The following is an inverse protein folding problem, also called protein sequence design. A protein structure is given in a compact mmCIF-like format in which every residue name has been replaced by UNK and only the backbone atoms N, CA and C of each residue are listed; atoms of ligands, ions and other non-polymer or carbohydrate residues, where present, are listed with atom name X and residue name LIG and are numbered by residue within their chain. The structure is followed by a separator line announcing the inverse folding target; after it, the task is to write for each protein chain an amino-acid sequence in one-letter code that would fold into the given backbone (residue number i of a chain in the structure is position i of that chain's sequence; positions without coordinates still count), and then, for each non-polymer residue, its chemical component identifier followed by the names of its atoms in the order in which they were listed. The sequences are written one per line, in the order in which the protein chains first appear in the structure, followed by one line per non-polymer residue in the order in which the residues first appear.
data_IF_584060887039
#
_entry.id   IF_584060887039
#
_cell.length_a   1.000
_cell.length_b   1.000
_cell.length_c   1.000
_cell.angle_alpha   90.00
_cell.angle_beta   90.00
_cell.angle_gamma   90.00
#
_symmetry.space_group_name_H-M   'P 1'
#
loop_
_entity.id
_entity.type
_entity.pdbx_description
1 polymer ?
#
# COMPACT_ATOMS: atom_id res chain seq x y z
N UNK A 1 27.35 72.57 -34.02
CA UNK A 1 27.01 72.36 -32.78
C UNK A 1 26.25 70.84 -33.17
N UNK A 2 26.75 70.12 -33.06
CA UNK A 2 26.56 68.72 -33.12
C UNK A 2 25.04 67.59 -32.43
N UNK A 3 24.35 68.09 -32.95
CA UNK A 3 23.05 66.36 -32.54
C UNK A 3 23.72 65.60 -31.76
N UNK A 4 23.24 64.99 -30.86
CA UNK A 4 23.70 63.64 -29.92
C UNK A 4 22.28 62.41 -31.00
N UNK A 5 22.69 60.89 -31.15
CA UNK A 5 21.77 60.17 -31.51
C UNK A 5 20.65 59.86 -30.40
N UNK A 6 20.10 59.27 -30.39
CA UNK A 6 18.75 58.76 -29.14
C UNK A 6 19.32 57.51 -29.17
N UNK A 7 19.20 56.08 -28.57
CA UNK A 7 19.37 54.89 -28.16
C UNK A 7 18.04 53.63 -28.64
N UNK A 8 18.70 53.31 -29.41
CA UNK A 8 17.67 52.12 -30.14
C UNK A 8 17.18 51.25 -28.82
N UNK A 9 15.99 50.70 -28.53
CA UNK A 9 14.94 50.03 -28.05
C UNK A 9 15.08 48.71 -28.43
N UNK A 10 15.77 47.85 -28.23
CA UNK A 10 15.66 45.97 -28.63
C UNK A 10 14.68 45.55 -28.05
N UNK A 11 13.44 45.26 -29.02
CA UNK A 11 12.46 44.28 -28.09
C UNK A 11 13.03 42.54 -28.29
N UNK A 12 13.54 42.57 -26.87
CA UNK A 12 13.60 40.52 -26.69
C UNK A 12 12.09 40.60 -26.59
N UNK A 13 11.76 39.71 -27.86
CA UNK A 13 10.34 38.52 -28.01
C UNK A 13 10.58 37.39 -26.98
N UNK A 14 10.46 36.87 -25.64
CA UNK A 14 10.40 35.89 -24.91
C UNK A 14 9.24 35.07 -26.10
N UNK A 15 9.80 34.05 -26.48
CA UNK A 15 9.17 32.97 -26.92
C UNK A 15 8.19 32.11 -26.21
N UNK A 16 6.70 31.58 -26.38
CA UNK A 16 6.29 30.73 -24.99
C UNK A 16 7.05 29.81 -24.88
N UNK A 17 7.25 28.96 -23.38
CA UNK A 17 7.82 28.10 -22.75
C UNK A 17 7.10 26.87 -23.39
N UNK A 18 7.75 26.02 -23.86
CA UNK A 18 6.77 24.82 -24.48
C UNK A 18 6.61 24.22 -23.05
N UNK A 19 5.48 24.17 -22.50
CA UNK A 19 5.20 23.03 -21.47
C UNK A 19 5.21 21.53 -21.81
N UNK A 20 6.13 21.30 -20.80
CA UNK A 20 6.77 19.83 -21.06
C UNK A 20 5.17 18.94 -20.35
N UNK A 21 4.20 18.66 -21.68
CA UNK A 21 3.06 17.42 -21.24
C UNK A 21 3.82 16.10 -20.54
N UNK A 22 3.83 16.42 -19.53
CA UNK A 22 4.29 15.16 -18.70
C UNK A 22 4.14 13.44 -19.16
N UNK A 23 4.60 12.77 -19.63
CA UNK A 23 4.59 11.60 -20.70
C UNK A 23 3.52 10.67 -19.94
N UNK A 24 2.64 10.79 -20.26
CA UNK A 24 1.28 9.63 -19.81
C UNK A 24 2.02 8.19 -19.62
N UNK A 25 2.04 7.29 -18.78
CA UNK A 25 2.09 6.36 -18.34
C UNK A 25 2.28 5.11 -19.38
N UNK A 26 2.85 4.18 -19.58
CA UNK A 26 2.75 2.84 -20.97
C UNK A 26 1.37 2.57 -20.80
N UNK A 27 0.38 2.40 -21.89
CA UNK A 27 -1.28 1.78 -21.76
C UNK A 27 -1.50 0.49 -20.68
N UNK A 28 0.11 -0.48 -20.82
CA UNK A 28 -0.33 -1.78 -20.08
C UNK A 28 -0.23 -1.48 -18.24
N UNK A 29 0.78 -0.42 -18.10
CA UNK A 29 0.78 0.39 -16.91
C UNK A 29 -0.14 0.86 -16.51
N UNK A 30 -1.48 1.85 -17.13
CA UNK A 30 -2.26 2.46 -16.78
C UNK A 30 -3.66 1.05 -16.92
N UNK A 31 -3.67 0.38 -17.07
CA UNK A 31 -4.32 -0.71 -17.16
C UNK A 31 -4.17 -1.30 -15.82
N UNK A 32 -2.64 -1.77 -15.66
CA UNK A 32 -2.58 -2.42 -14.35
C UNK A 32 -2.97 -1.73 -13.36
N UNK A 33 -1.97 -0.55 -13.33
CA UNK A 33 -2.82 0.69 -12.17
C UNK A 33 -4.35 0.61 -12.23
N UNK A 34 -5.32 0.60 -13.00
CA UNK A 34 -6.95 0.73 -12.78
C UNK A 34 -7.23 -0.20 -12.19
N UNK A 35 -6.53 -2.07 -12.77
CA UNK A 35 -7.41 -3.02 -12.11
C UNK A 35 -6.42 -2.96 -10.65
N UNK A 36 -5.45 -3.09 -9.99
CA UNK A 36 -4.59 -3.40 -9.12
C UNK A 36 -5.57 -2.18 -7.94
N UNK A 37 -5.54 -0.98 -7.98
CA UNK A 37 -5.86 0.26 -7.27
C UNK A 37 -7.75 -0.26 -7.52
N UNK A 38 -8.78 -0.77 -8.40
CA UNK A 38 -9.93 -1.30 -8.06
C UNK A 38 -10.09 -2.39 -7.71
N UNK A 39 -8.58 -3.54 -7.56
CA UNK A 39 -9.22 -5.00 -6.24
C UNK A 39 -9.12 -4.47 -5.06
N UNK A 40 -7.67 -3.45 -4.68
CA UNK A 40 -7.65 -2.54 -3.33
C UNK A 40 -8.61 -2.38 -2.85
N UNK A 41 -9.05 -1.41 -3.50
CA UNK A 41 -10.01 -0.38 -3.09
C UNK A 41 -11.64 -1.22 -3.14
N UNK A 42 -11.54 -2.42 -3.27
CA UNK A 42 -12.80 -3.06 -3.49
C UNK A 42 -13.65 -2.56 -4.65
N UNK A 43 -13.55 -1.96 -5.61
CA UNK A 43 -14.23 -1.14 -6.67
C UNK A 43 -14.28 -2.51 -7.41
N UNK A 44 -13.18 -4.06 -7.52
CA UNK A 44 -13.43 -5.09 -8.32
C UNK A 44 -13.54 -5.99 -7.17
N UNK A 45 -14.31 -6.76 -5.90
CA UNK A 45 -14.52 -7.55 -5.29
C UNK A 45 -13.88 -8.98 -5.94
N UNK A 46 -13.56 -9.62 -4.85
CA UNK A 46 -13.46 -11.36 -5.30
C UNK A 46 -14.25 -11.86 -5.47
N UNK A 47 -14.23 -12.88 -6.79
CA UNK A 47 -15.26 -13.09 -7.24
C UNK A 47 -15.26 -12.29 -8.92
N UNK A 48 -15.74 -11.24 -8.95
CA UNK A 48 -15.92 -10.46 -9.87
C UNK A 48 -14.95 -10.94 -11.31
N UNK A 49 -15.88 -11.31 -12.42
CA UNK A 49 -14.96 -11.57 -13.82
C UNK A 49 -14.92 -9.74 -14.58
N UNK A 50 -13.83 -9.83 -14.60
CA UNK A 50 -13.25 -8.68 -15.49
C UNK A 50 -12.94 -8.95 -16.96
N UNK A 51 -13.93 -8.69 -18.05
CA UNK A 51 -13.42 -8.81 -19.42
C UNK A 51 -12.19 -8.03 -19.88
N UNK A 52 -11.82 -8.55 -20.84
CA UNK A 52 -10.61 -7.44 -21.28
C UNK A 52 -11.46 -6.24 -22.45
N UNK A 53 -12.99 -6.81 -22.96
CA UNK A 53 -13.30 -5.13 -23.42
C UNK A 53 -13.74 -4.41 -22.36
N UNK A 54 -14.56 -4.52 -21.31
CA UNK A 54 -14.63 -3.66 -20.35
C UNK A 54 -13.22 -2.45 -20.00
N UNK A 55 -12.39 -3.75 -19.73
CA UNK A 55 -11.31 -2.89 -19.31
C UNK A 55 -10.51 -1.78 -20.39
N UNK A 56 -10.57 -2.48 -21.81
CA UNK A 56 -9.88 -1.89 -22.48
C UNK A 56 -10.96 -0.32 -22.80
N UNK A 57 -11.94 -0.35 -22.22
CA UNK A 57 -13.28 0.67 -22.73
C UNK A 57 -12.91 1.51 -21.39
N UNK A 58 -12.45 1.01 -20.26
CA UNK A 58 -12.60 1.79 -19.62
C UNK A 58 -11.23 2.74 -19.22
N UNK A 59 -10.36 1.87 -19.73
CA UNK A 59 -8.92 2.95 -19.58
C UNK A 59 -8.24 3.24 -20.90
N UNK A 60 -9.48 3.39 -22.19
CA UNK A 60 -9.21 4.27 -23.43
C UNK A 60 -8.07 3.92 -24.45
N UNK A 61 -7.76 2.02 -24.08
CA UNK A 61 -7.05 1.68 -24.69
C UNK A 61 -7.30 0.52 -25.72
N UNK A 62 -6.39 -0.96 -26.52
CA UNK A 62 -6.58 -1.43 -27.04
C UNK A 62 -6.91 -2.88 -26.21
N UNK A 63 -6.75 -3.44 -26.77
CA UNK A 63 -6.97 -4.89 -25.88
C UNK A 63 -5.42 -5.60 -25.36
N UNK A 64 -4.34 -5.12 -26.31
CA UNK A 64 -3.21 -5.58 -26.32
C UNK A 64 -2.30 -5.30 -24.99
N UNK A 65 -2.29 -4.11 -24.83
CA UNK A 65 -1.89 -3.49 -23.07
C UNK A 65 -2.77 -4.57 -22.18
N UNK A 66 -3.81 -4.72 -22.13
CA UNK A 66 -4.94 -5.33 -21.33
C UNK A 66 -4.47 -6.94 -21.06
N UNK A 67 -3.79 -7.21 -21.80
CA UNK A 67 -4.04 -8.60 -22.03
C UNK A 67 -2.36 -8.52 -20.75
N UNK A 68 -1.23 -8.02 -21.53
CA UNK A 68 0.12 -8.20 -20.90
C UNK A 68 -0.17 -7.35 -19.11
N UNK A 69 -1.34 -6.13 -19.14
CA UNK A 69 -1.20 -6.27 -17.67
C UNK A 69 -2.15 -6.86 -16.98
N UNK A 70 -2.92 -7.90 -17.19
CA UNK A 70 -3.61 -8.85 -17.01
C UNK A 70 -2.51 -10.06 -16.24
N UNK A 71 -1.56 -10.74 -16.85
CA UNK A 71 -0.55 -11.05 -17.03
C UNK A 71 0.09 -10.76 -15.97
N UNK A 72 0.62 -9.84 -15.59
CA UNK A 72 1.36 -9.32 -14.14
C UNK A 72 0.65 -9.58 -13.23
N UNK A 73 -0.85 -8.89 -13.19
CA UNK A 73 -1.48 -9.40 -12.31
C UNK A 73 -1.83 -10.95 -11.72
N UNK A 74 -1.68 -11.80 -12.42
CA UNK A 74 -1.79 -12.73 -12.19
C UNK A 74 -0.80 -13.34 -11.43
N UNK A 75 0.28 -13.16 -11.89
CA UNK A 75 1.58 -13.44 -11.07
C UNK A 75 1.67 -12.71 -10.08
N UNK A 76 1.35 -11.86 -9.87
CA UNK A 76 0.95 -11.24 -8.16
C UNK A 76 -0.20 -11.59 -7.42
N UNK A 77 -0.97 -12.70 -8.40
CA UNK A 77 -1.77 -13.36 -7.18
C UNK A 77 -3.42 -12.80 -6.85
N UNK A 78 -3.15 -11.65 -7.66
CA UNK A 78 -4.38 -10.64 -7.55
C UNK A 78 -5.87 -11.35 -8.61
N UNK A 79 -5.60 -11.61 -9.26
CA UNK A 79 -6.54 -12.59 -10.53
C UNK A 79 -6.12 -13.95 -10.69
N UNK A 80 -6.98 -14.65 -11.66
CA UNK A 80 -6.64 -15.84 -12.28
C UNK A 80 -7.42 -15.27 -13.58
N UNK A 81 -6.49 -15.93 -14.60
CA UNK A 81 -6.94 -15.93 -16.21
C UNK A 81 -7.94 -17.38 -16.64
N UNK A 82 -8.69 -16.58 -17.06
CA UNK A 82 -9.78 -17.69 -17.61
C UNK A 82 -9.96 -17.72 -19.32
N UNK A 83 -9.23 -18.56 -19.77
CA UNK A 83 -9.43 -18.50 -21.21
C UNK A 83 -10.52 -17.71 -22.69
N UNK A 84 -10.54 -17.08 -22.74
CA UNK A 84 -12.09 -17.06 -23.49
C UNK A 84 -13.06 -16.02 -22.57
N UNK A 85 -12.56 -15.90 -21.37
CA UNK A 85 -13.86 -15.51 -20.26
C UNK A 85 -13.61 -14.20 -19.71
N UNK A 86 -12.13 -14.04 -19.41
CA UNK A 86 -11.44 -12.99 -18.88
C UNK A 86 -10.76 -13.38 -17.86
N UNK A 87 -10.95 -12.44 -16.63
CA UNK A 87 -10.01 -12.49 -15.28
C UNK A 87 -10.94 -12.67 -14.15
N UNK A 88 -10.46 -13.46 -13.02
CA UNK A 88 -11.60 -14.05 -12.08
C UNK A 88 -10.40 -13.05 -10.92
N UNK A 89 -11.37 -12.06 -10.04
CA UNK A 89 -10.75 -11.21 -9.21
C UNK A 89 -10.78 -12.11 -8.18
N UNK A 90 -9.11 -12.44 -7.50
CA UNK A 90 -9.46 -13.62 -6.10
C UNK A 90 -9.91 -13.07 -4.86
N UNK A 91 -10.44 -13.87 -4.27
CA UNK A 91 -10.64 -13.73 -2.73
C UNK A 91 -9.57 -13.74 -1.97
N UNK A 92 -9.20 -13.47 -0.78
CA UNK A 92 -8.78 -13.67 0.10
C UNK A 92 -8.83 -14.86 0.65
N UNK A 93 -8.17 -15.98 0.90
CA UNK A 93 -8.34 -17.31 1.40
C UNK A 93 -8.09 -17.32 2.76
N UNK A 94 -8.49 -18.29 3.53
CA UNK A 94 -8.09 -18.46 4.91
C UNK A 94 -6.79 -19.08 5.33
N UNK A 95 -6.07 -19.68 4.29
CA UNK A 95 -4.60 -19.88 3.92
C UNK A 95 -3.96 -19.13 3.73
N UNK A 96 -4.34 -17.99 2.63
CA UNK A 96 -3.45 -16.68 2.23
C UNK A 96 -3.40 -16.37 3.66
N UNK A 97 -4.35 -16.03 4.26
CA UNK A 97 -4.18 -15.06 5.93
C UNK A 97 -2.99 -15.65 6.49
N UNK A 98 -3.55 -17.34 6.79
CA UNK A 98 -2.37 -17.71 7.89
C UNK A 98 -1.10 -17.49 7.38
N UNK A 99 -1.24 -17.69 6.21
CA UNK A 99 1.04 -17.62 5.76
C UNK A 99 1.52 -15.97 5.71
N UNK A 100 0.37 -15.00 5.31
CA UNK A 100 0.73 -13.88 5.62
C UNK A 100 0.56 -13.27 7.27
N UNK A 101 0.01 -14.07 8.21
CA UNK A 101 0.23 -13.94 9.80
C UNK A 101 1.57 -14.28 9.63
N UNK A 102 1.60 -15.96 9.86
CA UNK A 102 2.60 -16.68 9.97
C UNK A 102 4.24 -15.67 9.22
N UNK A 103 4.40 -15.67 8.24
CA UNK A 103 5.63 -14.76 7.51
C UNK A 103 5.51 -12.94 8.48
N UNK A 104 4.75 -12.10 8.45
CA UNK A 104 4.52 -11.41 9.27
C UNK A 104 5.19 -11.34 10.88
N UNK A 105 4.71 -12.28 11.39
CA UNK A 105 5.04 -12.64 12.99
C UNK A 105 6.67 -12.87 12.65
N UNK A 106 7.33 -13.68 12.28
CA UNK A 106 8.50 -13.98 12.06
C UNK A 106 9.51 -13.18 11.40
N UNK A 107 8.78 -12.21 10.55
CA UNK A 107 9.83 -11.11 9.58
C UNK A 107 9.98 -9.89 11.10
N UNK A 108 8.66 -9.50 11.68
CA UNK A 108 8.02 -8.49 12.44
C UNK A 108 9.25 -8.30 14.14
N UNK A 109 8.79 -9.72 14.35
CA UNK A 109 9.63 -9.73 15.41
C UNK A 109 11.10 -10.02 15.52
N UNK A 110 11.94 -10.70 14.44
CA UNK A 110 13.03 -10.85 14.37
C UNK A 110 13.63 -8.87 14.25
N UNK A 111 12.66 -8.53 13.37
CA UNK A 111 12.93 -6.70 13.10
C UNK A 111 13.10 -5.68 14.21
N UNK A 112 12.03 -6.02 15.45
CA UNK A 112 12.02 -5.49 16.55
C UNK A 112 13.05 -6.04 17.43
N UNK A 113 13.14 -7.12 17.69
CA UNK A 113 14.78 -7.57 18.25
C UNK A 113 16.18 -6.69 17.79
N UNK A 114 16.22 -6.85 16.37
CA UNK A 114 17.13 -5.83 15.87
C UNK A 114 16.94 -4.62 16.32
N UNK A 115 16.09 -3.38 16.10
CA UNK A 115 15.74 -2.22 16.09
C UNK A 115 16.14 -1.58 17.41
N UNK A 116 15.73 -2.37 18.41
CA UNK A 116 16.01 -2.19 19.91
C UNK A 116 16.89 -2.27 20.14
N UNK A 117 17.37 -0.67 21.07
CA UNK A 117 16.63 0.42 21.46
C UNK A 117 16.47 1.21 19.97
N UNK A 118 15.03 1.59 19.84
CA UNK A 118 15.03 2.08 18.67
C UNK A 118 15.33 3.55 18.62
N UNK A 119 15.84 3.71 17.55
CA UNK A 119 16.66 5.61 17.38
C UNK A 119 15.10 6.14 17.45
N UNK A 120 15.82 7.64 18.01
CA UNK A 120 14.80 8.41 17.46
C UNK A 120 13.90 8.99 16.28
N UNK A 121 14.74 8.76 15.37
CA UNK A 121 14.25 9.30 14.42
C UNK A 121 13.15 7.74 13.85
N UNK A 122 13.29 6.35 14.29
CA UNK A 122 12.65 5.36 13.87
C UNK A 122 10.76 5.82 14.77
N UNK A 123 11.33 6.07 16.17
CA UNK A 123 10.27 6.52 16.92
C UNK A 123 9.20 7.88 16.42
N UNK A 124 10.34 8.83 15.94
CA UNK A 124 9.28 10.11 15.03
C UNK A 124 8.87 9.75 13.88
N UNK A 125 9.10 8.44 12.67
CA UNK A 125 8.30 8.64 12.17
C UNK A 125 7.27 7.58 12.39
N UNK A 126 7.46 6.48 13.06
CA UNK A 126 6.35 5.68 13.39
C UNK A 126 5.34 6.53 14.29
N UNK A 127 5.72 7.48 14.74
CA UNK A 127 4.61 8.67 15.52
C UNK A 127 3.68 9.26 14.35
N UNK A 128 4.50 9.57 13.26
CA UNK A 128 3.63 10.09 11.78
C UNK A 128 2.92 9.38 11.29
N UNK A 129 3.53 8.45 11.36
CA UNK A 129 2.50 7.27 10.69
C UNK A 129 1.28 7.04 11.49
N UNK A 130 1.39 6.76 12.80
CA UNK A 130 -0.13 6.70 13.84
C UNK A 130 -1.01 8.11 13.63
N UNK A 131 -0.34 8.84 13.92
CA UNK A 131 -0.89 10.01 13.77
C UNK A 131 -1.85 10.71 12.16
N UNK A 132 -0.89 10.36 10.74
CA UNK A 132 -1.89 10.08 10.22
C UNK A 132 -3.22 8.89 9.90
N UNK A 133 -2.56 7.97 10.50
CA UNK A 133 -3.68 6.43 10.05
C UNK A 133 -5.04 7.40 10.84
N UNK A 134 -4.59 7.90 12.26
CA UNK A 134 -5.77 8.50 13.11
C UNK A 134 -6.48 9.52 12.07
N UNK A 135 -6.41 10.16 11.64
CA UNK A 135 -6.70 11.33 10.62
C UNK A 135 -7.34 10.73 9.86
N UNK A 136 -7.03 10.07 8.86
CA UNK A 136 -7.44 9.12 7.83
C UNK A 136 -8.90 8.32 8.18
N UNK A 137 -8.50 7.37 9.79
CA UNK A 137 -9.58 6.68 9.91
C UNK A 137 -10.70 7.46 10.82
N UNK A 138 -10.65 8.96 11.11
CA UNK A 138 -11.59 10.11 12.02
C UNK A 138 -11.98 10.24 10.19
N UNK A 139 -11.42 10.97 9.37
CA UNK A 139 -12.28 10.90 7.94
C UNK A 139 -12.89 9.71 7.43
N UNK A 140 -12.90 8.34 8.18
CA UNK A 140 -13.89 7.62 7.25
C UNK A 140 -12.96 6.85 5.95
N UNK A 141 -11.61 7.11 5.85
CA UNK A 141 -10.99 6.83 4.69
C UNK A 141 -10.43 5.44 5.11
N UNK A 142 -11.03 4.48 5.11
CA UNK A 142 -10.82 3.13 5.64
C UNK A 142 -9.18 2.70 4.68
N UNK A 143 -9.33 2.55 3.22
CA UNK A 143 -8.73 2.44 2.29
C UNK A 143 -6.95 3.05 2.68
N UNK A 144 -7.16 4.26 2.96
CA UNK A 144 -6.10 4.79 3.15
C UNK A 144 -5.52 4.67 4.70
N UNK A 145 -6.18 4.39 5.57
CA UNK A 145 -5.84 3.82 7.18
C UNK A 145 -4.94 2.72 6.75
N UNK A 146 -5.07 1.22 5.84
CA UNK A 146 -4.95 0.27 5.74
C UNK A 146 -3.34 0.20 5.17
N UNK A 147 -3.28 1.22 4.33
CA UNK A 147 -1.74 1.54 3.39
C UNK A 147 -1.14 2.12 4.54
N UNK A 148 -1.47 3.16 5.80
CA UNK A 148 -0.69 3.45 6.60
C UNK A 148 -0.46 2.59 7.29
N UNK A 149 -1.48 1.38 8.13
CA UNK A 149 -1.08 0.38 9.14
C UNK A 149 0.19 -0.28 7.90
N UNK A 150 0.36 -1.00 7.21
CA UNK A 150 1.03 -1.23 6.78
C UNK A 150 2.34 -0.35 6.35
N UNK A 151 2.36 0.16 6.40
CA UNK A 151 3.57 1.49 6.55
C UNK A 151 3.97 1.62 7.92
N UNK A 152 3.45 1.43 8.78
CA UNK A 152 3.62 1.46 10.19
C UNK A 152 4.59 0.36 9.94
N UNK A 153 4.12 -0.90 10.06
CA UNK A 153 4.93 -2.20 10.20
C UNK A 153 6.15 -2.16 9.36
N UNK A 154 6.25 -1.75 8.25
CA UNK A 154 7.12 -1.91 7.03
C UNK A 154 8.52 -0.92 7.17
N UNK A 155 7.88 0.45 8.62
CA UNK A 155 9.18 1.06 8.49
C UNK A 155 9.77 0.17 10.16
N UNK A 156 8.96 -0.53 10.78
CA UNK A 156 9.84 -1.72 11.99
C UNK A 156 10.45 -2.28 11.18
N UNK A 157 10.16 -3.36 10.27
CA UNK A 157 11.39 -4.38 9.47
C UNK A 157 12.18 -3.96 8.95
N UNK A 158 12.66 -2.28 8.38
CA UNK A 158 13.44 -1.84 7.59
C UNK A 158 14.21 -1.64 8.91
N UNK A 159 13.54 -1.18 10.13
CA UNK A 159 14.85 -0.54 10.99
C UNK A 159 15.80 -1.82 11.82
N UNK A 160 15.12 -3.06 11.38
CA UNK A 160 16.12 -4.20 11.47
C UNK A 160 17.40 -4.24 10.69
N UNK A 161 17.70 -3.36 9.90
CA UNK A 161 18.62 -3.38 8.97
C UNK A 161 18.87 -4.45 8.34
N UNK A 162 18.13 -5.33 7.54
CA UNK A 162 18.21 -6.60 6.64
C UNK A 162 17.77 -6.15 5.62
N UNK A 163 17.83 -5.57 4.44
CA UNK A 163 17.68 -5.25 2.69
C UNK A 163 16.66 -6.20 2.51
N UNK A 164 17.39 -7.64 2.64
CA UNK A 164 16.72 -8.60 2.27
C UNK A 164 15.20 -9.04 2.85
N UNK A 165 15.17 -9.44 3.89
CA UNK A 165 14.09 -9.01 4.47
C UNK A 165 13.07 -8.53 4.21
N UNK A 166 13.65 -6.87 4.75
CA UNK A 166 13.03 -5.59 4.16
C UNK A 166 11.97 -5.72 2.87
N UNK A 167 12.85 -6.35 1.42
CA UNK A 167 12.03 -6.90 0.10
C UNK A 167 11.62 -7.53 0.01
N UNK A 168 11.80 -8.83 0.84
CA UNK A 168 10.92 -9.67 1.20
C UNK A 168 9.45 -9.19 1.77
N UNK A 169 9.49 -8.70 2.56
CA UNK A 169 8.49 -8.00 3.35
C UNK A 169 7.24 -6.97 2.26
N UNK A 170 8.31 -6.34 1.56
CA UNK A 170 7.90 -5.61 0.52
C UNK A 170 6.90 -6.14 -0.85
N UNK A 171 7.51 -7.35 -0.96
CA UNK A 171 6.32 -8.58 -1.56
C UNK A 171 5.31 -8.59 -0.94
N UNK A 172 5.13 -8.90 0.17
CA UNK A 172 3.58 -8.83 1.07
C UNK A 172 2.75 -8.22 0.71
N UNK A 173 3.03 -6.69 0.14
CA UNK A 173 2.55 -5.15 0.44
C UNK A 173 0.61 -5.72 -0.54
N UNK A 174 0.70 -6.09 -1.50
CA UNK A 174 -0.29 -6.35 -1.48
C UNK A 174 -1.47 -7.00 -1.49
N UNK A 175 -0.76 -8.06 -0.66
CA UNK A 175 -1.82 -9.53 -0.11
C UNK A 175 -2.18 -8.59 1.51
N UNK A 176 -0.98 -7.79 2.11
CA UNK A 176 -1.73 -7.01 3.03
C UNK A 176 -2.85 -6.28 3.27
N UNK A 177 -2.45 -5.55 2.30
CA UNK A 177 -3.65 -4.19 2.13
C UNK A 177 -4.75 -4.79 1.97
N UNK A 178 -4.76 -5.77 0.67
CA UNK A 178 -5.96 -6.52 0.37
C UNK A 178 -7.06 -7.00 1.56
N UNK A 179 -6.05 -7.70 2.28
CA UNK A 179 -6.30 -8.23 3.87
C UNK A 179 -7.03 -7.19 5.01
N UNK A 180 -5.90 -6.22 5.06
CA UNK A 180 -6.39 -4.90 5.76
C UNK A 180 -7.55 -3.98 5.05
N UNK A 181 -7.56 -3.59 3.64
CA UNK A 181 -8.76 -3.34 3.59
C UNK A 181 -10.35 -4.53 3.64
N UNK A 182 -10.41 -5.11 3.50
CA UNK A 182 -11.35 -6.39 3.35
C UNK A 182 -11.99 -6.47 5.18
N UNK A 183 -11.06 -6.38 5.90
CA UNK A 183 -11.04 -6.40 7.23
C UNK A 183 -11.86 -5.19 8.12
N UNK A 184 -11.16 -4.19 7.63
CA UNK A 184 -11.76 -2.40 7.79
C UNK A 184 -13.05 -2.48 7.66
N UNK A 185 -13.36 -2.94 6.15
CA UNK A 185 -15.11 -2.64 5.42
C UNK A 185 -15.65 -3.78 6.46
N UNK A 186 -15.43 -5.24 6.74
CA UNK A 186 -16.28 -6.09 7.62
C UNK A 186 -16.34 -5.60 8.89
N UNK A 187 -15.70 -4.79 9.83
CA UNK A 187 -15.13 -4.46 10.89
C UNK A 187 -15.04 -3.38 10.84
N UNK A 188 -15.62 -2.03 10.79
CA UNK A 188 -15.29 -0.26 10.98
C UNK A 188 -14.61 -0.46 12.47
N UNK A 189 -15.31 -1.20 13.48
CA UNK A 189 -14.98 -0.82 14.44
C UNK A 189 -13.54 -1.59 15.18
N UNK A 190 -12.75 -1.98 14.19
CA UNK A 190 -11.52 -2.18 14.62
C UNK A 190 -10.46 -1.22 14.48
N UNK A 191 -10.67 -0.38 13.70
CA UNK A 191 -9.67 0.41 13.74
C UNK A 191 -9.28 0.96 14.72
N UNK A 192 -10.21 1.36 15.85
CA UNK A 192 -10.29 2.23 16.99
C UNK A 192 -9.04 1.56 17.73
N UNK A 193 -8.81 -0.29 17.51
CA UNK A 193 -8.73 -1.09 18.46
C UNK A 193 -7.31 -1.16 18.05
N UNK A 194 -6.87 -0.94 16.25
CA UNK A 194 -5.90 -1.31 15.78
C UNK A 194 -4.88 -0.10 16.13
N UNK A 195 -5.46 0.98 16.35
CA UNK A 195 -4.56 2.37 16.51
C UNK A 195 -4.21 2.72 17.94
N UNK A 196 -4.77 1.82 19.20
CA UNK A 196 -4.43 1.68 20.22
C UNK A 196 -3.32 0.73 20.49
N UNK A 197 -3.24 -0.56 19.71
CA UNK A 197 -2.36 -1.68 19.40
C UNK A 197 -1.06 -0.92 18.82
N UNK A 198 -1.24 0.23 18.20
CA UNK A 198 0.10 0.61 17.29
C UNK A 198 0.48 1.92 18.56
N UNK A 199 -0.52 2.30 19.27
CA UNK A 199 0.16 3.02 20.30
C UNK A 199 1.10 2.67 21.20
N UNK A 200 0.20 1.31 21.90
CA UNK A 200 0.86 0.09 22.72
C UNK A 200 2.18 -0.20 22.08
N UNK A 201 2.58 -0.67 20.74
CA UNK A 201 3.61 -0.90 20.33
C UNK A 201 4.63 0.02 20.03
N UNK A 202 4.61 1.19 19.95
CA UNK A 202 5.45 2.37 20.09
C UNK A 202 5.90 2.94 20.91
N UNK A 203 5.28 2.63 22.58
CA UNK A 203 5.19 2.84 23.70
C UNK A 203 6.55 1.62 24.27
N UNK A 204 6.22 0.83 24.08
CA UNK A 204 7.30 -0.54 23.71
C UNK A 204 8.46 -0.04 23.36
N UNK A 205 8.40 -0.05 21.93
CA UNK A 205 9.51 0.30 21.12
C UNK A 205 9.97 1.90 22.02
N UNK A 206 9.94 2.64 22.04
CA UNK A 206 10.12 3.61 23.40
C UNK A 206 10.98 3.49 24.69
N UNK A 207 10.23 2.67 25.00
CA UNK A 207 11.04 2.05 26.11
C UNK A 207 11.77 1.41 26.12
N UNK A 208 12.12 1.11 25.12
CA UNK A 208 13.36 -0.26 24.85
C UNK A 208 13.17 -1.54 25.24
N UNK A 209 12.04 -1.90 25.43
CA UNK A 209 10.98 -3.32 25.66
C UNK A 209 10.88 -3.66 24.48
N UNK A 210 11.95 -4.55 23.98
CA UNK A 210 11.56 -5.62 23.39
C UNK A 210 11.14 -6.80 22.77
N UNK A 211 10.86 -7.40 23.99
CA UNK A 211 9.95 -8.63 24.33
C UNK A 211 8.28 -7.88 24.72
N UNK A 212 7.78 -6.66 24.99
CA UNK A 212 6.90 -6.40 24.94
C UNK A 212 6.44 -5.96 24.02
N UNK A 213 7.62 -5.75 22.57
CA UNK A 213 7.21 -4.95 21.81
C UNK A 213 6.71 -6.00 20.77
N UNK A 214 7.78 -7.03 20.97
CA UNK A 214 7.25 -8.50 20.06
C UNK A 214 5.58 -8.98 20.61
N UNK A 215 5.72 -9.25 21.37
CA UNK A 215 4.54 -9.72 22.40
C UNK A 215 3.23 -8.86 21.97
N UNK A 216 3.21 -7.86 21.73
CA UNK A 216 2.09 -6.57 21.02
C UNK A 216 2.26 -7.02 19.39
N UNK A 217 3.10 -6.68 18.88
CA UNK A 217 3.13 -7.10 17.27
C UNK A 217 2.48 -8.51 17.63
N UNK A 218 2.66 -9.59 18.10
CA UNK A 218 2.13 -10.91 17.93
C UNK A 218 1.14 -10.99 17.72
N UNK A 219 0.22 -10.66 19.31
CA UNK A 219 -1.37 -10.50 19.61
C UNK A 219 -1.91 -9.36 18.32
N UNK A 220 -1.37 -8.41 17.69
CA UNK A 220 -2.21 -7.40 16.85
C UNK A 220 -1.71 -7.90 15.66
N UNK A 221 -0.75 -8.49 15.09
CA UNK A 221 -0.92 -9.62 13.99
C UNK A 221 -2.13 -10.69 13.93
N UNK A 222 -1.73 -11.01 14.80
CA UNK A 222 -2.73 -13.09 14.98
C UNK A 222 -4.17 -12.96 14.75
N UNK A 223 -4.47 -11.04 15.38
CA UNK A 223 -6.29 -11.38 15.36
C UNK A 223 -6.81 -11.36 13.94
N UNK A 224 -5.85 -11.27 12.25
CA UNK A 224 -6.52 -11.32 11.52
C UNK A 224 -6.84 -12.94 11.20
N UNK A 225 -5.41 -14.32 11.64
CA UNK A 225 -6.04 -15.60 12.13
C UNK A 225 -7.12 -15.67 12.57
N UNK A 226 -7.84 -15.48 14.02
CA UNK A 226 -8.72 -15.43 14.21
C UNK A 226 -10.26 -14.95 13.83
N UNK A 227 -9.84 -14.07 12.86
CA UNK A 227 -11.28 -13.76 11.54
C UNK A 227 -11.12 -14.90 10.35
N UNK A 228 -10.05 -15.42 9.92
CA UNK A 228 -9.98 -16.33 9.15
C UNK A 228 -10.87 -17.55 9.56
N UNK A 229 -10.85 -18.07 11.01
CA UNK A 229 -11.36 -19.04 11.60
C UNK A 229 -12.83 -18.90 11.88
N UNK A 230 -13.23 -17.78 12.13
CA UNK A 230 -14.42 -17.42 12.44
C UNK A 230 -14.81 -17.21 13.66
N UNK A 231 -13.51 -17.37 14.43
CA UNK A 231 -13.51 -16.61 16.29
C UNK A 231 -13.71 -15.66 16.53
N UNK A 232 -14.11 -14.47 15.67
CA UNK A 232 -14.32 -13.19 15.91
C UNK A 232 -15.67 -12.91 15.47
N UNK A 233 -16.77 -12.51 16.18
CA UNK A 233 -18.52 -11.90 15.79
C UNK A 233 -18.26 -10.58 16.43
#
# INVERSE_FOLDING_TARGET
MRAAPSPTSSKTASGPAKQQLAKQPPAAERVYAHVKQGVLERRYEGGTLLTEGELAEAVGVSRTPVREALLKLEVEGLIRLYPKKGALVLSVSAQEIADVVETRQLVEEHAIRKAVPASPALIERLTELLDKQREQAEAGDLAAAAVTDRCFHAEIVRSGGNEILSRLYDQLRDRQLRMGVAVMHAHPDRITKTLTEHREILDALRSGDAEAAVDLVHRHVSWFSSLARGDVR
#
